data_IF_438472409481
#
_entry.id   IF_438472409481
#
_cell.length_a   1.000
_cell.length_b   1.000
_cell.length_c   1.000
_cell.angle_alpha   90.00
_cell.angle_beta   90.00
_cell.angle_gamma   90.00
#
_symmetry.space_group_name_H-M   'P 1'
#
loop_
_entity.id
_entity.type
_entity.pdbx_description
1 polymer ?
#
# COMPACT_ATOMS: atom_id res chain seq x y z
N UNK A 1 -5.11 0.42 16.30
CA UNK A 1 -3.89 1.45 16.07
C UNK A 1 -3.94 2.02 15.13
N UNK A 2 -3.88 3.53 14.76
CA UNK A 2 -3.28 4.02 13.80
C UNK A 2 -1.94 3.63 12.87
N UNK A 3 -2.19 3.50 11.86
CA UNK A 3 -0.78 3.26 11.12
C UNK A 3 0.19 4.36 10.73
N UNK A 4 1.15 4.00 11.01
CA UNK A 4 2.54 4.82 10.63
C UNK A 4 2.54 5.98 9.61
N UNK A 5 3.09 6.92 9.40
CA UNK A 5 3.19 7.25 7.97
C UNK A 5 4.20 6.35 7.18
N UNK A 6 4.98 6.08 7.49
CA UNK A 6 5.77 4.70 7.31
C UNK A 6 4.74 3.83 6.33
N UNK A 7 4.42 3.35 7.03
CA UNK A 7 2.78 2.29 6.54
C UNK A 7 2.09 2.91 5.37
N UNK A 8 1.13 4.15 5.90
CA UNK A 8 0.44 5.07 4.83
C UNK A 8 1.17 5.28 3.58
N UNK A 9 2.65 5.64 3.41
CA UNK A 9 3.01 6.03 2.43
C UNK A 9 2.95 4.46 1.21
N UNK A 10 2.93 3.84 1.41
CA UNK A 10 2.71 2.68 0.85
C UNK A 10 1.44 2.63 0.10
N UNK A 11 0.35 2.40 1.02
CA UNK A 11 -0.84 2.80 0.38
C UNK A 11 -1.40 3.46 -0.07
N UNK A 12 -0.94 4.64 -0.35
CA UNK A 12 -0.47 6.26 -0.58
C UNK A 12 -0.34 5.86 -2.20
N UNK A 13 1.08 5.18 -2.16
CA UNK A 13 1.66 4.92 -3.56
C UNK A 13 0.33 3.82 -4.01
N UNK A 14 0.01 3.16 -3.60
CA UNK A 14 -0.71 2.02 -4.44
C UNK A 14 -1.96 2.66 -4.64
N UNK A 15 -2.39 3.52 -4.31
CA UNK A 15 -3.89 4.48 -4.14
C UNK A 15 -3.66 4.95 -5.42
N UNK A 16 -1.99 5.72 -5.60
CA UNK A 16 -1.68 6.81 -6.74
C UNK A 16 -1.99 5.96 -8.40
N UNK A 17 -1.73 4.67 -8.09
CA UNK A 17 -1.41 3.46 -9.13
C UNK A 17 -2.88 3.38 -9.24
N UNK A 18 -4.12 3.25 -8.96
CA UNK A 18 -5.84 2.64 -8.62
C UNK A 18 -5.95 4.00 -9.30
N UNK A 19 -5.77 5.13 -8.86
CA UNK A 19 -6.39 5.73 -9.48
C UNK A 19 -5.77 6.59 -10.61
N UNK A 20 -4.84 6.57 -11.12
CA UNK A 20 -4.03 6.97 -12.41
C UNK A 20 -4.56 5.72 -13.62
N UNK A 21 -4.69 4.97 -13.29
CA UNK A 21 -4.79 3.03 -13.86
C UNK A 21 -5.94 3.07 -14.24
N UNK A 22 -7.24 3.29 -13.07
CA UNK A 22 -8.54 2.88 -12.98
C UNK A 22 -8.53 1.40 -12.60
N UNK A 23 -7.02 0.79 -12.48
CA UNK A 23 -7.30 -0.72 -12.18
C UNK A 23 -7.05 -1.11 -11.06
N UNK A 24 -7.77 -1.90 -10.03
CA UNK A 24 -7.27 -2.51 -8.97
C UNK A 24 -6.18 -2.49 -8.59
N UNK A 25 -5.69 -2.03 -7.54
CA UNK A 25 -4.38 -2.81 -7.18
C UNK A 25 -4.39 -3.92 -6.19
N UNK A 26 -3.92 -5.08 -6.41
CA UNK A 26 -3.52 -6.12 -5.18
C UNK A 26 -2.12 -6.57 -5.01
N UNK A 27 -1.13 -6.33 -5.88
CA UNK A 27 0.35 -6.08 -6.02
C UNK A 27 1.04 -4.88 -5.93
N UNK A 28 1.74 -4.49 -4.83
CA UNK A 28 2.30 -3.52 -4.40
C UNK A 28 3.83 -3.61 -4.77
N UNK A 29 4.63 -2.98 -5.25
CA UNK A 29 6.11 -3.43 -5.72
C UNK A 29 6.74 -2.54 -4.61
N UNK A 30 7.59 -3.31 -3.89
CA UNK A 30 8.34 -3.01 -2.52
C UNK A 30 10.19 -1.91 -2.89
N UNK A 31 10.25 -2.96 -4.21
CA UNK A 31 11.56 -2.83 -4.54
C UNK A 31 11.44 -2.94 -5.75
N UNK A 32 11.87 -1.59 -6.44
CA UNK A 32 12.13 -1.30 -7.95
C UNK A 32 13.38 -1.52 -8.77
N UNK A 33 13.52 -2.06 -9.89
CA UNK A 33 14.73 -1.69 -10.51
C UNK A 33 15.61 -0.41 -11.39
N UNK A 34 15.15 0.47 -10.43
CA UNK A 34 15.71 1.91 -10.15
C UNK A 34 16.53 1.80 -8.84
N UNK A 35 15.87 1.05 -8.32
CA UNK A 35 16.80 1.10 -6.73
C UNK A 35 15.94 1.94 -5.19
N UNK A 36 14.77 2.29 -5.95
CA UNK A 36 13.60 2.36 -4.92
C UNK A 36 13.30 1.34 -3.79
N UNK A 37 13.00 1.95 -2.62
CA UNK A 37 12.64 0.61 -1.95
C UNK A 37 11.87 1.45 -0.92
N UNK A 38 10.11 0.47 -0.44
CA UNK A 38 9.39 1.07 0.46
C UNK A 38 9.75 0.90 1.55
N UNK A 39 9.45 1.83 2.56
CA UNK A 39 10.20 1.84 3.85
C UNK A 39 9.96 0.53 4.66
N UNK A 40 10.98 -0.23 5.24
CA UNK A 40 10.73 -1.32 5.66
C UNK A 40 9.85 -1.49 7.31
N UNK A 41 9.89 -0.54 7.55
CA UNK A 41 8.91 -0.52 9.21
C UNK A 41 7.51 -0.14 8.70
N UNK A 42 7.57 0.25 7.69
CA UNK A 42 6.08 0.47 7.15
C UNK A 42 5.65 -0.85 6.29
N UNK A 43 6.47 -1.80 5.68
CA UNK A 43 6.25 -2.93 5.26
C UNK A 43 5.68 -3.64 6.15
N UNK A 44 6.57 -3.84 7.28
CA UNK A 44 7.00 -4.71 8.65
C UNK A 44 5.69 -4.21 8.89
N UNK A 45 4.70 -3.26 9.88
CA UNK A 45 3.77 -2.59 9.99
C UNK A 45 2.77 -3.24 9.32
N UNK A 46 2.82 -2.87 7.94
CA UNK A 46 1.65 -3.12 7.63
C UNK A 46 1.67 -4.94 7.35
N UNK A 47 2.32 -6.14 7.46
CA UNK A 47 2.53 -7.43 7.65
C UNK A 47 2.01 -7.77 8.87
N UNK A 48 2.59 -7.40 9.38
CA UNK A 48 1.86 -7.46 11.25
C UNK A 48 0.51 -7.45 11.39
N UNK A 49 0.17 -6.28 10.58
CA UNK A 49 -1.38 -6.59 11.05
C UNK A 49 -2.12 -6.92 10.32
N UNK A 50 -1.83 -7.73 8.95
CA UNK A 50 -2.37 -8.57 8.63
C UNK A 50 -2.72 -8.26 7.10
N UNK A 51 -2.65 -6.77 6.57
CA UNK A 51 -2.81 -6.31 5.62
C UNK A 51 -1.66 -6.36 4.26
N UNK A 52 -0.90 -6.78 4.25
CA UNK A 52 0.42 -7.28 3.11
C UNK A 52 0.95 -8.28 3.22
N UNK A 53 0.95 -9.39 2.14
CA UNK A 53 2.29 -10.45 2.35
C UNK A 53 3.11 -9.88 1.46
N UNK A 54 4.53 -10.17 1.93
CA UNK A 54 5.43 -9.65 1.63
C UNK A 54 6.37 -11.01 0.92
N UNK A 55 6.54 -10.65 0.06
CA UNK A 55 7.32 -11.71 -0.90
C UNK A 55 8.14 -11.09 -1.63
N UNK A 56 9.50 -11.27 -0.95
CA UNK A 56 10.94 -9.88 -1.72
C UNK A 56 10.34 -8.92 -2.52
N UNK A 57 10.74 -8.86 -3.28
CA UNK A 57 10.55 -7.20 -4.32
C UNK A 57 8.76 -6.42 -4.21
N UNK A 58 8.17 -7.76 -4.20
CA UNK A 58 6.27 -7.47 -3.79
C UNK A 58 6.03 -7.59 -2.78
N UNK A 59 4.41 -6.77 -2.53
CA UNK A 59 4.14 -7.30 -1.63
C UNK A 59 2.56 -7.07 -2.31
N UNK A 60 2.05 -8.33 -1.63
CA UNK A 60 0.62 -8.68 -2.27
C UNK A 60 -0.12 -8.12 -0.99
N UNK A 61 -1.39 -7.28 -1.36
CA UNK A 61 -2.31 -7.01 -0.25
C UNK A 61 -3.20 -8.38 0.33
N UNK A 62 -3.79 -8.33 1.13
CA UNK A 62 -4.74 -8.79 1.95
C UNK A 62 -5.99 -8.35 1.62
N UNK A 63 -7.71 -9.20 1.55
CA UNK A 63 -8.62 -8.79 1.66
C UNK A 63 -8.67 -7.55 2.49
N UNK A 64 -8.23 -7.34 3.72
CA UNK A 64 -8.34 -6.45 4.82
C UNK A 64 -7.44 -5.52 4.16
N UNK A 65 -6.53 -5.34 3.64
CA UNK A 65 -5.32 -5.03 2.87
C UNK A 65 -6.29 -3.98 1.81
N UNK A 66 -6.78 -4.77 0.70
CA UNK A 66 -7.63 -4.33 -0.02
C UNK A 66 -8.79 -3.21 0.58
N UNK A 67 -9.27 -3.20 1.27
CA UNK A 67 -10.34 -3.14 2.27
C UNK A 67 -9.55 -1.48 2.72
N UNK A 68 -8.88 -1.43 3.60
CA UNK A 68 -7.82 -0.09 3.72
C UNK A 68 -7.40 0.49 2.50
N UNK A 69 -6.73 -0.06 1.36
CA UNK A 69 -6.40 0.78 0.46
C UNK A 69 -7.97 1.21 -0.15
N UNK A 70 -9.18 1.02 -0.60
CA UNK A 70 -10.15 1.60 -0.97
C UNK A 70 -10.80 2.92 0.13
N UNK A 71 -10.37 2.47 1.57
CA UNK A 71 -10.56 3.78 2.68
C UNK A 71 -10.02 4.99 2.44
N UNK A 72 -8.82 4.97 1.91
CA UNK A 72 -7.50 5.13 1.49
C UNK A 72 -8.05 6.41 0.32
N UNK A 73 -8.01 5.65 -0.58
CA UNK A 73 -8.78 6.42 -1.66
C UNK A 73 -10.04 7.24 -1.92
N UNK A 74 -10.72 6.40 -0.71
CA UNK A 74 -11.99 6.98 -0.61
C UNK A 74 -12.25 8.63 0.18
N UNK A 75 -11.03 8.79 0.86
CA UNK A 75 -10.54 9.90 2.01
C UNK A 75 -10.07 10.88 0.62
N UNK A 76 -9.16 10.56 -0.05
CA UNK A 76 -8.52 10.87 -1.09
C UNK A 76 -9.60 11.43 -2.25
N UNK A 77 -10.58 11.18 -2.53
CA UNK A 77 -11.63 11.93 -3.54
C UNK A 77 -12.56 12.17 -3.00
N UNK A 78 -12.44 12.71 -1.35
CA UNK A 78 -13.75 12.94 -0.49
C UNK A 78 -12.81 14.47 -0.32
N UNK A 79 -11.42 14.77 -0.99
CA UNK A 79 -10.95 15.97 -0.12
C UNK A 79 -10.47 16.81 -1.49
N UNK A 80 -11.53 16.30 -2.77
CA UNK A 80 -11.59 17.24 -4.15
C UNK A 80 -13.15 17.59 -4.06
#
# INVERSE_FOLDING_TARGET
MALSDKALSILTFAAYHQLSSGMIVRDVVLEDDAGHKAEPEGVKELSDAGLLEANGKRGTLTDEGETMLEKVIAAIKGAG
#
